data_IF_645045524723
#
_entry.id   IF_645045524723
#
_cell.length_a   1.000
_cell.length_b   1.000
_cell.length_c   1.000
_cell.angle_alpha   90.00
_cell.angle_beta   90.00
_cell.angle_gamma   90.00
#
_symmetry.space_group_name_H-M   'P 1'
#
loop_
_entity.id
_entity.type
_entity.pdbx_description
1 polymer ?
#
# COMPACT_ATOMS: atom_id res chain seq x y z
N UNK A 1 13.95 -34.01 8.90
CA UNK A 1 13.66 -32.30 9.54
C UNK A 1 14.37 -31.94 9.73
N UNK A 2 14.83 -30.56 9.52
CA UNK A 2 15.87 -29.55 10.60
C UNK A 2 14.91 -28.64 11.33
N UNK A 3 15.13 -29.01 12.88
CA UNK A 3 14.41 -28.46 13.60
C UNK A 3 15.13 -27.32 14.68
N UNK A 4 14.72 -25.68 14.10
CA UNK A 4 15.47 -24.70 15.14
C UNK A 4 14.96 -24.70 15.71
N UNK A 5 15.00 -24.94 17.49
CA UNK A 5 14.55 -24.39 18.50
C UNK A 5 15.48 -23.26 19.36
N UNK A 6 14.55 -22.29 19.52
CA UNK A 6 15.13 -20.94 20.12
C UNK A 6 14.23 -20.24 21.72
N UNK A 7 15.12 -20.42 22.37
CA UNK A 7 14.05 -19.81 24.08
C UNK A 7 14.98 -19.37 24.40
N UNK A 8 16.11 -19.31 25.81
CA UNK A 8 17.32 -19.05 26.65
C UNK A 8 18.30 -20.28 26.52
N UNK A 9 18.64 -21.32 25.57
CA UNK A 9 19.01 -21.89 24.73
C UNK A 9 18.27 -21.75 23.39
N UNK A 10 19.66 -22.35 22.74
CA UNK A 10 20.06 -22.54 20.94
C UNK A 10 19.84 -24.21 20.84
N UNK A 11 18.74 -24.54 20.00
CA UNK A 11 19.00 -26.27 19.55
C UNK A 11 18.80 -26.36 18.11
N UNK A 12 19.62 -27.25 17.64
CA UNK A 12 19.61 -27.38 16.72
C UNK A 12 19.08 -29.34 16.22
N UNK A 13 18.24 -29.50 15.87
CA UNK A 13 17.81 -31.03 15.82
C UNK A 13 17.41 -31.36 14.36
N UNK A 14 17.57 -32.70 14.27
CA UNK A 14 17.53 -33.31 12.48
C UNK A 14 17.02 -34.65 13.20
N UNK A 15 15.30 -34.38 13.11
CA UNK A 15 14.83 -36.07 13.12
C UNK A 15 14.10 -36.17 14.37
N UNK A 16 14.04 -34.45 15.26
CA UNK A 16 14.35 -35.23 16.79
C UNK A 16 15.55 -35.29 17.53
N UNK A 17 16.57 -35.30 17.18
CA UNK A 17 18.07 -35.62 17.90
C UNK A 17 18.80 -33.80 17.53
N UNK A 18 19.73 -33.77 18.52
CA UNK A 18 19.95 -32.71 18.54
C UNK A 18 21.69 -32.81 17.69
N UNK A 19 21.52 -32.03 16.55
CA UNK A 19 22.73 -32.10 15.98
C UNK A 19 23.65 -31.55 16.43
N UNK A 20 25.65 -31.77 16.36
CA UNK A 20 26.46 -31.41 17.19
C UNK A 20 26.70 -29.99 17.44
N UNK A 21 27.87 -29.46 17.99
CA UNK A 21 27.72 -28.03 18.40
C UNK A 21 27.83 -27.59 17.14
N UNK A 22 27.31 -25.74 17.43
CA UNK A 22 27.69 -24.88 16.04
C UNK A 22 29.06 -25.05 15.77
N UNK A 23 29.64 -24.96 14.12
CA UNK A 23 30.76 -24.95 13.85
C UNK A 23 31.55 -23.32 14.86
N UNK A 24 31.02 -22.54 14.38
CA UNK A 24 31.31 -20.92 14.85
C UNK A 24 30.04 -19.88 14.92
N UNK A 25 30.37 -19.05 15.62
CA UNK A 25 29.23 -17.71 15.86
C UNK A 25 28.43 -17.42 14.74
N UNK A 26 29.33 -17.05 14.00
CA UNK A 26 29.12 -16.55 12.31
C UNK A 26 27.54 -17.90 11.39
N UNK A 27 28.29 -18.86 12.06
CA UNK A 27 27.62 -20.12 11.12
C UNK A 27 25.89 -20.08 11.93
N UNK A 28 25.81 -19.99 13.19
CA UNK A 28 24.27 -19.75 13.71
C UNK A 28 23.84 -18.71 13.72
N UNK A 29 24.75 -17.51 13.48
CA UNK A 29 24.14 -16.03 12.78
C UNK A 29 23.24 -16.20 12.03
N UNK A 30 24.24 -16.70 10.47
CA UNK A 30 23.79 -16.61 9.44
C UNK A 30 22.13 -17.85 9.74
N UNK A 31 22.22 -19.28 10.12
CA UNK A 31 21.03 -19.96 10.32
C UNK A 31 20.14 -19.36 11.11
N UNK A 32 20.44 -18.78 11.78
CA UNK A 32 19.33 -17.56 12.57
C UNK A 32 18.51 -16.39 11.70
N UNK A 33 19.56 -15.48 10.94
CA UNK A 33 19.55 -14.57 10.44
C UNK A 33 18.79 -15.13 8.78
N UNK A 34 18.89 -16.31 8.25
CA UNK A 34 17.96 -16.91 7.69
C UNK A 34 16.44 -17.45 8.22
N UNK A 35 16.59 -17.99 9.19
CA UNK A 35 15.45 -18.17 9.76
C UNK A 35 14.70 -17.66 9.73
N UNK A 36 15.01 -16.20 10.60
CA UNK A 36 13.88 -14.97 10.53
C UNK A 36 13.59 -14.65 9.45
N UNK A 37 14.34 -14.70 8.25
CA UNK A 37 13.62 -13.80 6.86
C UNK A 37 13.50 -15.46 6.37
N UNK A 38 12.73 -16.46 7.03
CA UNK A 38 12.44 -17.82 6.45
C UNK A 38 12.53 -18.44 5.13
N UNK A 39 11.68 -18.72 4.38
CA UNK A 39 12.03 -19.34 3.29
C UNK A 39 12.17 -18.58 1.61
N UNK A 40 12.79 -17.39 2.19
CA UNK A 40 12.61 -16.33 1.42
C UNK A 40 14.61 -16.37 0.83
N UNK A 41 14.25 -16.11 -0.60
CA UNK A 41 15.96 -15.28 -1.36
C UNK A 41 16.28 -14.16 -0.84
N UNK A 42 17.15 -14.54 0.19
CA UNK A 42 18.72 -13.37 0.92
C UNK A 42 19.35 -12.78 -0.24
N UNK A 43 19.62 -11.62 -0.46
CA UNK A 43 21.09 -11.43 -1.59
C UNK A 43 21.76 -11.83 -0.37
N UNK A 44 22.85 -12.05 -1.22
CA UNK A 44 24.15 -12.40 -0.56
C UNK A 44 25.27 -11.51 -0.12
N UNK A 45 25.08 -10.53 -1.17
CA UNK A 45 25.71 -9.12 -0.86
C UNK A 45 25.22 -8.24 0.53
N UNK A 46 23.96 -8.39 0.85
CA UNK A 46 23.18 -7.78 2.03
C UNK A 46 23.60 -8.93 3.03
N UNK A 47 23.71 -10.18 3.20
CA UNK A 47 23.59 -10.98 4.44
C UNK A 47 25.18 -11.00 4.79
N UNK A 48 26.00 -11.12 3.12
CA UNK A 48 27.61 -10.70 3.78
C UNK A 48 27.79 -8.90 4.82
N UNK A 49 27.07 -8.15 4.24
CA UNK A 49 27.06 -7.11 4.88
C UNK A 49 26.47 -6.99 6.44
N UNK A 50 25.34 -7.80 6.43
CA UNK A 50 24.84 -7.84 7.52
C UNK A 50 25.62 -8.83 8.79
N UNK A 51 26.28 -10.38 8.10
CA UNK A 51 27.12 -11.05 8.95
C UNK A 51 28.34 -10.79 9.49
N UNK A 52 29.29 -9.27 8.57
CA UNK A 52 30.29 -9.13 8.73
C UNK A 52 30.47 -7.86 8.54
N UNK A 53 29.92 -6.84 9.29
CA UNK A 53 29.74 -5.41 9.64
C UNK A 53 31.22 -4.71 9.18
N UNK A 54 32.60 -5.21 9.72
CA UNK A 54 33.84 -4.88 9.13
C UNK A 54 34.42 -5.30 8.20
N UNK A 55 34.84 -4.76 7.48
CA UNK A 55 35.97 -5.06 6.18
C UNK A 55 35.15 -4.56 5.06
N UNK A 56 35.78 -4.50 3.74
CA UNK A 56 34.80 -4.73 1.84
C UNK A 56 34.36 -5.52 1.91
N UNK A 57 33.53 -5.06 0.37
CA UNK A 57 32.73 -5.92 0.06
C UNK A 57 33.59 -7.31 -0.68
N UNK A 58 34.98 -7.28 -0.76
CA UNK A 58 35.45 -8.41 -1.10
C UNK A 58 35.29 -9.99 0.10
N UNK A 59 36.14 -8.82 1.13
CA UNK A 59 36.58 -9.85 2.50
C UNK A 59 35.18 -10.39 3.07
N UNK A 60 33.71 -9.46 3.01
CA UNK A 60 32.60 -10.49 3.23
C UNK A 60 32.28 -11.02 2.77
N UNK A 61 32.37 -11.07 1.22
CA UNK A 61 31.68 -11.62 0.52
C UNK A 61 32.63 -13.30 0.54
N UNK A 62 33.70 -13.40 0.36
CA UNK A 62 34.75 -14.20 0.87
C UNK A 62 34.49 -15.16 2.73
N UNK A 63 34.43 -14.26 3.19
CA UNK A 63 33.85 -14.69 4.31
C UNK A 63 32.20 -15.82 4.47
N UNK A 64 31.21 -14.66 3.84
CA UNK A 64 30.28 -15.25 3.78
C UNK A 64 30.46 -16.96 3.03
N UNK A 65 30.90 -17.20 1.76
CA UNK A 65 31.59 -18.06 1.22
C UNK A 65 31.86 -19.21 2.41
N UNK A 66 32.61 -18.92 3.05
CA UNK A 66 33.14 -19.98 4.21
C UNK A 66 32.33 -20.21 5.07
N UNK A 67 31.50 -19.04 5.61
CA UNK A 67 30.66 -19.59 6.64
C UNK A 67 29.21 -20.38 5.97
N UNK A 68 28.68 -20.24 4.62
CA UNK A 68 27.76 -21.04 3.98
C UNK A 68 28.61 -22.57 4.03
N UNK A 69 29.89 -23.01 3.83
CA UNK A 69 30.36 -24.22 3.61
C UNK A 69 30.31 -24.94 4.75
N UNK A 70 30.30 -24.10 6.15
CA UNK A 70 30.28 -24.69 7.22
C UNK A 70 29.00 -25.01 7.76
N UNK A 71 28.02 -23.77 7.52
CA UNK A 71 26.87 -23.71 7.84
C UNK A 71 26.00 -25.54 6.82
N UNK A 72 26.35 -25.93 5.76
CA UNK A 72 25.81 -26.61 4.97
C UNK A 72 26.54 -28.12 5.33
N UNK A 73 28.03 -28.03 6.15
CA UNK A 73 28.78 -29.26 6.50
C UNK A 73 28.04 -29.78 7.68
N UNK A 74 27.49 -28.55 8.96
CA UNK A 74 26.82 -28.92 9.90
C UNK A 74 25.14 -29.09 9.68
N UNK A 75 24.34 -28.26 8.96
CA UNK A 75 22.79 -28.45 9.26
C UNK A 75 22.75 -29.56 7.88
N UNK A 76 23.59 -30.12 6.56
CA UNK A 76 23.19 -30.99 5.57
C UNK A 76 23.21 -29.63 4.38
N UNK A 77 23.89 -30.56 3.65
CA UNK A 77 23.63 -29.97 1.71
C UNK A 77 22.22 -29.11 1.41
N UNK A 78 21.14 -30.24 1.58
CA UNK A 78 19.78 -30.27 1.01
C UNK A 78 19.04 -29.00 1.56
N UNK A 79 19.56 -28.67 3.18
CA UNK A 79 18.63 -27.76 4.07
C UNK A 79 19.23 -26.02 3.58
N UNK A 80 20.34 -25.85 2.83
CA UNK A 80 20.54 -24.51 2.18
C UNK A 80 20.78 -24.41 0.02
N UNK A 81 19.49 -23.60 0.03
CA UNK A 81 19.67 -23.53 -1.10
C UNK A 81 20.76 -22.05 -1.59
N UNK A 82 21.31 -22.44 -2.14
CA UNK A 82 22.69 -21.14 -2.47
C UNK A 82 22.60 -20.86 -4.19
N UNK A 83 22.16 -19.83 -4.47
CA UNK A 83 22.23 -19.14 -6.13
C UNK A 83 24.13 -18.84 -6.02
N UNK A 84 24.15 -18.12 -6.87
CA UNK A 84 25.41 -17.16 -7.07
C UNK A 84 25.10 -15.71 -6.55
N UNK A 85 23.83 -15.46 -6.84
CA UNK A 85 23.36 -14.46 -5.88
C UNK A 85 22.73 -14.10 -4.98
N UNK A 86 21.80 -15.27 -4.20
CA UNK A 86 20.79 -15.16 -3.27
C UNK A 86 21.33 -16.55 -2.43
N UNK A 87 20.51 -16.38 -1.28
CA UNK A 87 21.18 -17.85 -0.56
C UNK A 87 19.29 -17.95 0.48
N UNK A 88 19.17 -18.87 0.57
CA UNK A 88 18.21 -19.02 1.96
C UNK A 88 17.89 -20.67 2.05
N UNK A 89 17.45 -21.03 3.22
CA UNK A 89 17.00 -22.15 3.82
C UNK A 89 16.00 -22.66 3.15
N UNK A 90 16.23 -24.14 2.68
CA UNK A 90 15.71 -25.31 1.74
C UNK A 90 13.53 -25.15 2.06
N UNK A 91 12.74 -24.58 1.40
CA UNK A 91 11.72 -24.86 2.09
C UNK A 91 11.22 -26.19 2.24
N UNK A 92 10.06 -26.49 3.23
CA UNK A 92 9.91 -27.60 3.83
C UNK A 92 11.00 -28.62 4.43
N UNK A 93 12.22 -28.30 4.22
CA UNK A 93 12.86 -28.83 4.76
C UNK A 93 13.70 -28.30 6.37
N UNK A 94 12.97 -27.50 6.82
CA UNK A 94 13.37 -27.43 8.44
C UNK A 94 11.92 -26.79 9.05
N UNK A 95 11.93 -26.57 10.18
CA UNK A 95 10.92 -25.49 10.94
C UNK A 95 11.40 -24.88 12.15
N UNK A 96 10.82 -23.56 12.30
CA UNK A 96 11.70 -22.57 13.66
C UNK A 96 10.53 -23.31 14.37
N UNK A 97 10.65 -23.85 15.82
CA UNK A 97 10.00 -23.74 17.08
C UNK A 97 10.44 -22.27 17.97
N UNK A 98 9.46 -21.50 18.96
CA UNK A 98 10.35 -20.60 19.15
C UNK A 98 9.37 -20.98 20.77
N UNK A 99 9.92 -20.99 21.84
CA UNK A 99 9.41 -21.39 23.09
C UNK A 99 9.49 -19.84 23.26
N UNK A 100 7.80 -20.08 24.06
CA UNK A 100 6.89 -19.08 24.56
C UNK A 100 7.11 -19.48 26.25
N UNK A 101 8.00 -18.83 26.99
CA UNK A 101 8.11 -17.72 28.19
C UNK A 101 6.96 -17.25 28.39
N UNK A 102 6.60 -17.40 29.88
CA UNK A 102 5.60 -16.30 30.46
C UNK A 102 5.88 -15.17 30.16
N UNK A 103 5.19 -14.75 29.41
CA UNK A 103 4.74 -12.98 28.87
C UNK A 103 5.66 -11.61 28.89
N UNK A 104 6.57 -12.00 29.29
CA UNK A 104 7.43 -10.51 29.77
C UNK A 104 8.62 -10.43 28.77
N UNK A 105 9.57 -12.10 28.95
CA UNK A 105 10.78 -12.09 28.51
C UNK A 105 11.11 -12.88 26.73
N UNK A 106 10.11 -13.09 25.59
CA UNK A 106 10.16 -13.40 24.65
C UNK A 106 10.96 -12.30 23.84
N UNK A 107 11.83 -11.36 24.59
CA UNK A 107 12.54 -10.66 23.87
C UNK A 107 14.08 -11.03 23.95
N UNK A 108 14.42 -11.56 25.11
CA UNK A 108 15.66 -12.29 25.34
C UNK A 108 15.82 -13.86 24.23
N UNK A 109 15.67 -14.11 23.19
CA UNK A 109 16.14 -15.12 22.36
C UNK A 109 17.29 -15.26 22.25
N UNK A 110 18.39 -15.90 23.33
CA UNK A 110 19.50 -15.85 22.99
C UNK A 110 20.11 -14.66 23.16
N UNK A 111 20.06 -14.44 24.53
CA UNK A 111 20.55 -13.00 24.84
C UNK A 111 22.42 -13.26 24.73
N UNK A 112 23.25 -14.17 24.88
CA UNK A 112 24.51 -14.16 25.39
C UNK A 112 25.23 -14.32 23.93
N UNK A 113 24.80 -14.14 22.39
CA UNK A 113 25.19 -13.49 21.32
C UNK A 113 25.19 -12.11 21.21
N UNK A 114 26.00 -11.17 21.13
CA UNK A 114 26.18 -10.12 20.98
C UNK A 114 26.27 -9.86 19.50
N UNK A 115 25.65 -9.40 18.46
CA UNK A 115 25.82 -9.53 16.67
C UNK A 115 25.05 -8.29 16.36
N UNK A 116 25.35 -7.24 15.93
CA UNK A 116 24.41 -5.99 15.36
C UNK A 116 22.68 -6.78 14.05
N UNK A 117 23.14 -7.66 13.58
CA UNK A 117 21.84 -8.34 12.72
C UNK A 117 21.32 -9.20 13.88
N UNK A 118 21.66 -9.39 15.17
CA UNK A 118 20.80 -10.24 16.23
C UNK A 118 19.98 -9.38 16.88
N UNK A 119 20.63 -8.29 17.12
CA UNK A 119 20.16 -6.73 17.65
C UNK A 119 18.98 -6.25 16.94
N UNK A 120 19.10 -6.16 15.40
CA UNK A 120 17.77 -5.92 14.68
C UNK A 120 16.98 -6.72 14.97
N UNK A 121 16.97 -8.50 14.46
CA UNK A 121 15.57 -9.15 14.93
C UNK A 121 15.34 -9.37 16.18
N UNK A 122 16.35 -8.80 17.40
CA UNK A 122 15.42 -8.82 18.73
C UNK A 122 14.33 -7.50 18.57
N UNK A 123 15.18 -6.08 17.98
CA UNK A 123 14.06 -5.40 18.08
C UNK A 123 12.96 -5.10 17.17
N UNK A 124 13.25 -5.80 15.73
CA UNK A 124 11.96 -6.08 15.11
C UNK A 124 10.55 -6.91 15.72
N UNK A 125 11.04 -7.57 16.58
CA UNK A 125 9.97 -8.67 17.39
C UNK A 125 9.53 -7.84 18.52
N UNK A 126 10.44 -7.03 19.23
CA UNK A 126 9.84 -6.28 20.58
C UNK A 126 8.68 -5.17 19.50
N UNK A 127 8.97 -5.13 18.24
CA UNK A 127 7.81 -3.85 17.91
C UNK A 127 6.90 -4.93 16.85
N UNK A 128 6.50 -5.65 16.54
CA UNK A 128 5.82 -6.72 15.81
C UNK A 128 4.87 -6.94 17.32
N UNK A 129 5.46 -7.54 18.30
CA UNK A 129 4.68 -7.97 19.72
C UNK A 129 3.69 -6.86 19.92
N UNK A 130 4.10 -5.88 20.03
CA UNK A 130 3.31 -4.51 20.14
C UNK A 130 2.61 -4.12 19.66
N UNK A 131 2.58 -4.52 18.18
CA UNK A 131 1.84 -3.90 17.11
C UNK A 131 0.45 -4.67 16.96
N UNK A 132 0.92 -6.03 17.73
CA UNK A 132 -0.47 -6.97 17.72
C UNK A 132 -1.67 -6.68 17.93
N UNK A 133 -1.28 -6.29 19.53
CA UNK A 133 -2.07 -6.05 20.28
C UNK A 133 -3.24 -4.71 20.35
N UNK A 134 -2.85 -3.79 19.21
CA UNK A 134 -3.05 -2.22 18.96
C UNK A 134 -4.15 -1.95 17.92
N UNK A 135 -4.05 -2.87 17.04
CA UNK A 135 -5.56 -2.55 15.97
C UNK A 135 -5.34 -4.67 14.88
N UNK A 136 -6.76 -3.99 14.53
CA UNK A 136 -6.90 -5.33 13.35
C UNK A 136 -5.90 -5.35 12.26
N UNK A 137 -5.47 -4.68 11.89
CA UNK A 137 -5.03 -3.83 10.45
C UNK A 137 -3.36 -4.68 10.99
N UNK A 138 -3.00 -3.92 12.35
CA UNK A 138 -1.68 -4.39 12.71
C UNK A 138 -1.66 -6.10 12.77
N UNK A 139 -2.91 -6.70 13.20
CA UNK A 139 -3.05 -8.07 13.27
C UNK A 139 -2.64 -8.95 11.89
N UNK A 140 -3.22 -8.28 10.88
CA UNK A 140 -3.31 -8.92 9.63
C UNK A 140 -1.71 -7.99 9.19
N UNK A 141 -1.30 -7.69 9.06
CA UNK A 141 -0.02 -7.27 8.45
C UNK A 141 0.99 -8.37 9.36
N UNK A 142 1.21 -8.47 10.27
CA UNK A 142 2.05 -9.81 11.38
C UNK A 142 1.28 -11.02 10.74
N UNK A 143 0.31 -11.22 10.61
CA UNK A 143 0.09 -12.67 9.75
C UNK A 143 0.19 -12.48 8.68
N UNK A 144 0.59 -11.63 7.87
CA UNK A 144 0.93 -11.70 6.14
C UNK A 144 2.56 -11.70 7.04
N UNK A 145 3.04 -11.32 7.47
CA UNK A 145 4.39 -11.06 7.17
C UNK A 145 5.11 -12.33 7.84
N UNK A 146 4.13 -13.19 8.78
CA UNK A 146 4.45 -14.28 9.62
C UNK A 146 4.28 -15.58 8.51
N UNK A 147 3.13 -15.63 7.52
CA UNK A 147 2.90 -16.16 6.87
C UNK A 147 4.38 -16.64 5.46
N UNK A 148 4.71 -15.22 4.84
CA UNK A 148 5.57 -14.55 4.19
C UNK A 148 7.06 -15.26 4.43
N UNK A 149 6.98 -15.92 5.75
CA UNK A 149 8.34 -16.21 6.13
C UNK A 149 8.53 -18.19 5.81
N UNK A 150 6.94 -18.59 5.72
CA UNK A 150 7.32 -20.07 5.25
C UNK A 150 6.78 -20.15 3.75
N UNK A 151 5.90 -19.69 3.19
CA UNK A 151 5.00 -19.49 1.61
C UNK A 151 4.84 -17.65 1.85
N UNK A 152 5.26 -17.50 0.65
CA UNK A 152 5.58 -16.27 0.36
C UNK A 152 4.15 -16.02 -0.83
N UNK A 153 3.98 -16.67 -1.57
CA UNK A 153 2.71 -17.26 -2.54
C UNK A 153 1.45 -17.09 -1.54
N UNK A 154 1.37 -17.37 -0.84
CA UNK A 154 0.34 -17.76 0.33
C UNK A 154 0.48 -16.41 0.71
N UNK A 155 1.28 -15.78 1.48
CA UNK A 155 1.18 -14.90 2.16
C UNK A 155 1.16 -13.46 0.60
N UNK A 156 1.33 -13.82 -0.09
CA UNK A 156 1.01 -12.83 -1.47
C UNK A 156 -0.61 -12.95 -1.86
N UNK A 157 -0.99 -14.41 -1.91
CA UNK A 157 -2.45 -14.11 -1.35
C UNK A 157 -3.10 -13.41 -0.68
N UNK A 158 -3.06 -13.83 0.67
CA UNK A 158 -3.90 -12.71 1.64
C UNK A 158 -3.57 -11.73 1.44
N UNK A 159 -2.40 -10.92 1.34
CA UNK A 159 -2.59 -9.54 1.11
C UNK A 159 -2.70 -9.09 -0.09
N UNK A 160 -3.15 -9.65 -1.25
CA UNK A 160 -3.87 -9.10 -2.40
C UNK A 160 -5.98 -9.36 -2.39
N UNK A 161 -5.77 -10.26 -1.31
CA UNK A 161 -7.25 -10.40 -0.69
C UNK A 161 -7.83 -9.48 0.25
N UNK A 162 -6.79 -8.82 0.81
CA UNK A 162 -6.69 -7.48 1.70
C UNK A 162 -6.73 -6.28 0.51
N UNK A 163 -6.71 -6.35 -0.43
CA UNK A 163 -6.56 -5.11 -1.71
C UNK A 163 -7.52 -4.07 -1.50
N UNK A 164 -8.98 -4.82 -1.06
CA UNK A 164 -9.86 -3.93 0.06
C UNK A 164 -9.47 -2.79 0.87
N UNK A 165 -8.78 -3.55 1.65
CA UNK A 165 -8.13 -2.87 2.73
C UNK A 165 -6.72 -1.92 2.50
N UNK A 166 -6.29 -2.38 0.98
CA UNK A 166 -5.43 -0.98 0.70
C UNK A 166 -5.51 -0.01 1.55
N UNK A 167 -6.21 0.59 1.64
CA UNK A 167 -6.95 1.83 2.05
C UNK A 167 -6.90 2.16 3.54
N UNK A 168 -6.44 1.14 4.40
CA UNK A 168 -6.28 0.91 5.97
C UNK A 168 -4.60 0.99 6.12
N UNK A 169 -4.01 0.49 4.95
CA UNK A 169 -2.69 0.60 4.97
C UNK A 169 -1.77 2.26 5.40
N UNK A 170 -0.94 2.47 6.32
CA UNK A 170 -0.07 3.95 6.09
C UNK A 170 0.64 3.40 4.90
N UNK A 171 1.09 4.24 4.27
CA UNK A 171 2.44 4.13 3.06
C UNK A 171 3.90 3.05 3.54
N UNK A 172 4.09 3.48 4.54
CA UNK A 172 5.06 2.92 5.28
C UNK A 172 5.06 0.99 5.16
N UNK A 173 4.01 0.78 5.94
CA UNK A 173 3.43 -0.71 6.34
C UNK A 173 3.22 -0.87 4.90
N UNK A 174 2.78 -0.62 3.55
CA UNK A 174 2.11 -1.35 2.66
C UNK A 174 4.01 -1.65 1.85
N UNK A 175 4.62 -0.52 1.90
CA UNK A 175 5.87 -0.32 1.11
C UNK A 175 6.80 -1.82 1.91
N UNK A 176 6.61 -1.77 3.13
CA UNK A 176 7.37 -3.22 3.77
C UNK A 176 6.92 -4.10 3.16
N UNK A 177 5.51 -4.68 3.33
CA UNK A 177 4.94 -5.51 2.89
C UNK A 177 5.38 -5.93 1.73
N UNK A 178 5.27 -4.94 0.44
CA UNK A 178 5.72 -4.66 -0.88
C UNK A 178 6.86 -5.37 -1.36
N UNK A 179 7.54 -5.14 -0.39
CA UNK A 179 9.62 -5.15 -0.36
C UNK A 179 9.56 -7.19 0.02
N UNK A 180 9.07 -7.38 0.43
CA UNK A 180 8.77 -8.93 1.33
C UNK A 180 8.03 -9.40 0.19
N UNK A 181 7.06 -9.00 -0.10
CA UNK A 181 5.87 -10.14 -1.40
C UNK A 181 6.38 -10.50 -2.53
N UNK A 182 7.40 -9.39 -3.13
CA UNK A 182 7.44 -9.21 -4.20
C UNK A 182 7.56 -10.52 -5.09
N UNK A 183 6.77 -10.66 -6.31
CA UNK A 183 6.94 -11.56 -7.35
C UNK A 183 8.42 -11.73 -7.68
N UNK A 184 8.75 -12.98 -7.74
CA UNK A 184 9.81 -13.62 -8.40
C UNK A 184 10.28 -13.70 -10.08
N UNK A 185 8.96 -13.81 -10.55
CA UNK A 185 8.54 -13.65 -11.74
C UNK A 185 6.81 -13.70 -12.45
N UNK A 186 6.87 -12.99 -13.72
CA UNK A 186 5.74 -12.86 -14.13
C UNK A 186 4.28 -13.82 -13.67
N UNK A 187 5.00 -15.17 -13.77
CA UNK A 187 3.84 -16.23 -13.78
C UNK A 187 3.98 -16.57 -12.22
N UNK A 188 4.37 -15.94 -11.32
CA UNK A 188 4.14 -16.20 -9.91
C UNK A 188 2.74 -16.26 -9.29
N UNK A 189 2.17 -16.73 -8.56
CA UNK A 189 0.84 -16.85 -7.82
C UNK A 189 0.58 -14.90 -7.62
N UNK A 190 -0.75 -15.29 -7.68
CA UNK A 190 -0.46 -13.59 -7.46
C UNK A 190 -0.19 -12.36 -7.79
N UNK A 191 0.61 -12.83 -8.75
CA UNK A 191 1.67 -11.63 -9.01
C UNK A 191 1.14 -10.31 -9.86
N UNK A 192 -0.10 -10.65 -10.65
CA UNK A 192 -1.08 -9.65 -11.36
C UNK A 192 -1.72 -8.63 -10.29
N UNK A 193 -2.49 -9.09 -9.33
CA UNK A 193 -3.21 -8.53 -8.05
C UNK A 193 -2.54 -8.15 -7.46
N UNK A 194 -1.01 -8.35 -7.27
CA UNK A 194 0.25 -7.70 -6.38
C UNK A 194 1.16 -6.39 -7.23
N UNK A 195 0.86 -6.49 -8.38
CA UNK A 195 1.49 -5.68 -9.27
C UNK A 195 -0.19 -4.15 -9.31
N UNK A 196 -1.46 -5.03 -9.26
CA UNK A 196 -2.62 -3.79 -8.99
C UNK A 196 -2.59 -3.42 -7.62
N UNK A 197 -2.07 -4.01 -6.65
CA UNK A 197 -1.65 -3.22 -5.08
C UNK A 197 -0.82 -2.11 -5.13
N UNK A 198 0.14 -2.21 -5.99
CA UNK A 198 1.04 -1.16 -6.20
C UNK A 198 0.78 -0.11 -7.02
N UNK A 199 -0.11 -0.50 -8.28
CA UNK A 199 -0.22 0.55 -9.05
C UNK A 199 -1.38 1.38 -8.01
N UNK A 200 -2.05 0.84 -7.39
CA UNK A 200 -3.61 1.44 -6.47
C UNK A 200 -2.27 2.28 -5.25
N UNK A 201 -1.14 1.93 -5.07
CA UNK A 201 -0.76 2.42 -3.66
C UNK A 201 0.15 4.08 -4.05
N UNK A 202 0.74 3.60 -5.68
CA UNK A 202 1.54 4.39 -6.33
C UNK A 202 1.08 5.91 -6.74
N UNK A 203 -0.33 5.82 -7.14
CA UNK A 203 -1.42 6.65 -7.48
C UNK A 203 -1.51 7.86 -6.46
N UNK A 204 -2.00 6.78 -4.99
CA UNK A 204 -2.56 7.23 -3.61
C UNK A 204 -1.61 8.50 -3.45
N UNK A 205 0.26 7.68 -3.50
CA UNK A 205 0.99 8.59 -3.47
C UNK A 205 1.50 9.51 -4.15
N UNK A 206 1.04 9.51 -5.75
CA UNK A 206 1.28 10.80 -6.36
C UNK A 206 2.48 10.58 -7.60
N UNK A 207 2.86 8.74 -7.24
CA UNK A 207 3.58 8.39 -8.32
C UNK A 207 2.64 7.91 -9.59
N UNK A 208 1.77 8.74 -10.67
CA UNK A 208 0.88 8.52 -11.32
C UNK A 208 1.57 7.63 -12.49
N UNK A 209 3.17 7.28 -12.82
CA UNK A 209 3.58 7.10 -13.92
C UNK A 209 3.91 5.74 -13.37
N UNK A 210 4.52 5.75 -12.19
CA UNK A 210 4.26 4.24 -11.55
C UNK A 210 3.30 3.31 -11.58
N UNK A 211 2.19 4.05 -11.01
CA UNK A 211 1.10 3.13 -11.22
C UNK A 211 0.78 2.75 -12.62
N UNK A 212 0.83 4.07 -14.00
CA UNK A 212 0.80 3.36 -14.70
C UNK A 212 1.34 2.02 -15.54
N UNK A 213 2.79 1.88 -14.79
CA UNK A 213 3.54 1.32 -15.16
C UNK A 213 3.33 -0.08 -14.69
N UNK A 214 3.10 -0.07 -13.74
CA UNK A 214 2.61 -1.34 -12.81
C UNK A 214 0.88 -2.04 -13.19
N UNK A 215 0.25 -0.94 -13.56
CA UNK A 215 -1.06 -1.77 -13.66
C UNK A 215 -1.09 -2.25 -15.47
N UNK A 216 0.31 -1.41 -16.13
CA UNK A 216 0.49 -2.05 -17.52
C UNK A 216 1.34 -3.62 -17.86
N UNK A 217 1.72 -3.75 -16.30
CA UNK A 217 2.76 -5.19 -16.09
C UNK A 217 2.02 -6.04 -15.48
N UNK A 218 0.42 -5.66 -14.67
CA UNK A 218 -0.08 -6.34 -14.56
C UNK A 218 -1.17 -7.45 -15.75
N UNK A 219 -1.75 -5.90 -16.71
CA UNK A 219 -2.43 -6.20 -17.92
C UNK A 219 -0.89 -7.70 -18.61
N UNK A 220 -0.01 -7.06 -18.65
CA UNK A 220 0.86 -8.07 -19.23
C UNK A 220 0.79 -9.47 -18.77
N UNK A 221 0.35 -9.74 -17.35
CA UNK A 221 0.78 -10.79 -16.99
C UNK A 221 -0.12 -11.66 -16.85
N UNK A 222 -1.46 -11.49 -17.20
CA UNK A 222 -3.03 -12.01 -16.68
C UNK A 222 -4.11 -12.13 -18.28
N UNK A 223 -4.94 -13.09 -18.03
CA UNK A 223 -5.92 -13.00 -19.16
C UNK A 223 -7.13 -13.11 -18.19
N UNK A 224 -7.00 -12.97 -16.92
CA UNK A 224 -8.37 -12.82 -15.98
C UNK A 224 -8.53 -11.58 -16.32
N UNK A 225 -10.38 -11.29 -16.53
CA UNK A 225 -10.91 -9.98 -16.67
C UNK A 225 -11.39 -9.03 -15.66
N UNK A 226 -11.13 -9.66 -14.61
CA UNK A 226 -11.23 -8.77 -13.14
C UNK A 226 -9.78 -7.79 -12.53
N UNK A 227 -8.85 -8.48 -13.27
CA UNK A 227 -7.85 -8.33 -13.01
C UNK A 227 -7.18 -7.25 -14.09
N UNK A 228 -7.62 -7.13 -15.27
CA UNK A 228 -7.59 -6.37 -16.34
C UNK A 228 -8.53 -5.07 -16.45
N UNK A 229 -10.07 -5.36 -15.96
CA UNK A 229 -11.12 -4.20 -15.44
C UNK A 229 -9.68 -3.26 -14.25
N UNK A 230 -9.58 -3.78 -13.24
CA UNK A 230 -8.45 -2.79 -12.29
C UNK A 230 -7.77 -2.64 -12.06
N UNK A 231 -6.81 -2.79 -13.44
CA UNK A 231 -5.78 -2.22 -14.03
C UNK A 231 -5.81 -1.53 -14.79
N UNK A 232 -7.06 -1.31 -15.57
CA UNK A 232 -7.42 -0.45 -16.79
C UNK A 232 -8.43 0.92 -16.38
N UNK A 233 -8.84 0.67 -15.11
CA UNK A 233 -9.80 1.23 -14.59
C UNK A 233 -8.79 2.88 -13.63
N UNK A 234 -7.55 1.76 -13.29
CA UNK A 234 -6.54 2.26 -12.44
C UNK A 234 -5.72 3.55 -13.47
N UNK A 235 -5.42 2.71 -14.87
CA UNK A 235 -4.91 3.73 -15.85
C UNK A 235 -5.60 4.86 -16.27
N UNK A 236 -7.12 4.64 -16.39
CA UNK A 236 -8.53 5.62 -16.40
C UNK A 236 -8.04 7.08 -15.67
N UNK A 237 -8.09 6.02 -14.72
CA UNK A 237 -7.84 7.79 -13.75
C UNK A 237 -6.50 8.51 -13.49
N UNK A 238 -5.44 7.83 -13.68
CA UNK A 238 -4.24 8.06 -13.90
C UNK A 238 -4.30 9.01 -15.08
N UNK A 239 -4.61 8.72 -16.12
CA UNK A 239 -5.19 9.50 -17.87
C UNK A 239 -5.70 10.68 -17.72
N UNK A 240 -7.27 10.62 -16.75
CA UNK A 240 -7.71 11.85 -16.55
C UNK A 240 -7.14 12.77 -15.45
N UNK A 241 -6.41 12.69 -14.31
CA UNK A 241 -5.11 13.29 -13.31
C UNK A 241 -4.30 14.18 -13.99
N UNK A 242 -3.87 13.26 -15.17
CA UNK A 242 -2.48 13.92 -16.67
C UNK A 242 -3.63 14.91 -17.40
N UNK A 243 -4.50 14.26 -18.02
CA UNK A 243 -5.15 14.74 -19.33
C UNK A 243 -4.40 14.27 -20.05
N UNK A 244 -4.26 12.56 -20.02
CA UNK A 244 -3.70 12.20 -21.23
C UNK A 244 -4.81 11.08 -22.19
N UNK A 245 -5.24 11.86 -22.48
CA UNK A 245 -6.24 11.38 -23.68
C UNK A 245 -6.17 10.30 -24.62
N UNK A 246 -4.91 9.75 -24.90
CA UNK A 246 -4.44 8.50 -25.89
C UNK A 246 -4.49 7.57 -24.28
N UNK A 247 -3.89 7.26 -22.82
CA UNK A 247 -4.27 6.73 -21.93
C UNK A 247 -5.69 6.43 -21.24
N UNK A 248 -6.49 7.41 -21.70
CA UNK A 248 -7.40 7.73 -21.40
C UNK A 248 -8.53 6.66 -22.47
N UNK A 249 -8.30 7.15 -23.69
CA UNK A 249 -8.71 5.64 -24.46
C UNK A 249 -8.69 4.67 -24.97
N UNK A 250 -7.21 4.44 -24.36
CA UNK A 250 -6.62 2.93 -24.28
C UNK A 250 -7.03 2.49 -23.17
N UNK A 251 -7.10 2.80 -21.71
CA UNK A 251 -8.04 2.31 -20.87
C UNK A 251 -9.37 2.19 -20.89
N UNK A 252 -10.03 3.19 -21.07
CA UNK A 252 -11.28 2.17 -21.78
C UNK A 252 -11.68 1.77 -22.62
N UNK A 253 -11.10 1.59 -23.61
CA UNK A 253 -10.84 0.59 -24.69
C UNK A 253 -10.99 -0.81 -23.70
N UNK A 254 -10.34 -0.80 -22.93
CA UNK A 254 -9.38 -2.40 -22.17
C UNK A 254 -10.77 -2.70 -21.02
N UNK A 255 -11.17 -1.59 -20.51
CA UNK A 255 -12.39 -1.81 -19.52
C UNK A 255 -13.49 -2.40 -20.70
N UNK A 256 -14.10 -2.27 -21.71
CA UNK A 256 -15.06 -2.47 -22.55
C UNK A 256 -14.80 -3.89 -23.42
N UNK A 257 -13.31 -4.50 -23.26
CA UNK A 257 -13.21 -5.79 -23.76
C UNK A 257 -13.61 -6.89 -22.38
N UNK A 258 -13.40 -6.33 -21.59
CA UNK A 258 -13.17 -7.44 -20.17
C UNK A 258 -14.85 -7.35 -19.89
N UNK A 259 -15.96 -7.10 -20.93
CA UNK A 259 -17.16 -7.01 -20.39
C UNK A 259 -18.08 -7.16 -18.99
N UNK A 260 -16.64 -7.22 -18.06
CA UNK A 260 -17.64 -7.07 -16.40
C UNK A 260 -17.88 -5.48 -16.51
N UNK A 261 -19.55 -6.01 -15.43
CA UNK A 261 -20.09 -4.62 -15.06
C UNK A 261 -19.32 -3.79 -14.07
N UNK A 262 -18.16 -3.36 -14.61
CA UNK A 262 -17.28 -2.28 -14.10
C UNK A 262 -17.80 -0.83 -14.25
N UNK A 263 -17.87 -0.30 -13.51
CA UNK A 263 -18.48 0.94 -13.50
C UNK A 263 -17.71 2.18 -14.17
N UNK A 264 -17.79 1.76 -15.43
CA UNK A 264 -17.43 2.77 -16.44
C UNK A 264 -18.02 4.15 -16.47
N UNK A 265 -19.25 4.33 -16.16
CA UNK A 265 -20.78 5.39 -16.14
C UNK A 265 -19.68 5.92 -14.88
N UNK A 266 -19.45 5.84 -13.58
CA UNK A 266 -18.67 6.53 -12.83
C UNK A 266 -17.02 6.98 -13.20
N UNK A 267 -16.40 6.25 -13.94
CA UNK A 267 -15.26 7.04 -14.34
C UNK A 267 -15.40 7.85 -15.20
N UNK A 268 -15.92 7.54 -16.40
CA UNK A 268 -16.85 8.66 -17.42
C UNK A 268 -17.18 9.69 -16.65
N UNK A 269 -17.96 9.98 -15.77
CA UNK A 269 -18.60 11.17 -14.92
C UNK A 269 -17.38 11.98 -14.57
N UNK A 270 -16.22 10.90 -13.57
CA UNK A 270 -15.35 11.99 -13.55
C UNK A 270 -13.97 12.30 -14.21
N UNK A 271 -14.06 11.92 -16.02
CA UNK A 271 -13.41 12.56 -16.71
C UNK A 271 -14.23 13.72 -17.36
N UNK A 272 -15.56 13.28 -17.57
CA UNK A 272 -16.38 14.61 -17.71
C UNK A 272 -16.50 15.95 -17.38
N UNK A 273 -16.38 15.82 -15.59
CA UNK A 273 -15.99 16.83 -14.61
C UNK A 273 -14.90 16.81 -14.52
N UNK A 274 -13.64 16.65 -14.58
CA UNK A 274 -12.25 17.33 -15.12
C UNK A 274 -12.26 17.87 -15.84
N UNK A 275 -13.03 17.64 -17.46
CA UNK A 275 -12.83 18.34 -18.69
C UNK A 275 -14.04 19.51 -18.57
N UNK A 276 -14.72 20.01 -17.51
CA UNK A 276 -15.49 20.84 -17.40
C UNK A 276 -17.51 20.58 -17.96
N UNK A 277 -17.64 19.45 -18.53
CA UNK A 277 -18.34 18.90 -19.60
C UNK A 277 -19.09 18.23 -18.61
N UNK A 278 -20.00 19.15 -17.68
CA UNK A 278 -21.42 19.14 -16.87
C UNK A 278 -22.47 18.59 -17.04
N UNK A 279 -22.83 18.75 -18.39
CA UNK A 279 -24.34 18.18 -18.89
C UNK A 279 -24.24 16.05 -18.72
N UNK A 280 -22.54 16.16 -19.61
CA UNK A 280 -22.36 14.30 -19.82
C UNK A 280 -21.91 13.50 -18.34
N UNK A 281 -20.88 14.70 -17.49
CA UNK A 281 -21.37 14.37 -16.27
C UNK A 281 -22.49 13.73 -15.38
N UNK A 282 -23.84 14.47 -15.77
CA UNK A 282 -24.66 14.42 -15.11
C UNK A 282 -25.03 12.83 -16.03
N UNK A 283 -25.37 13.08 -17.41
CA UNK A 283 -26.04 11.73 -17.95
C UNK A 283 -25.30 10.35 -17.17
N UNK A 284 -23.76 10.39 -16.97
CA UNK A 284 -22.96 9.49 -16.91
C UNK A 284 -22.84 9.26 -15.48
N UNK A 285 -23.40 10.42 -15.00
CA UNK A 285 -23.76 9.69 -12.89
C UNK A 285 -24.74 9.04 -12.98
N UNK A 286 -26.01 9.47 -13.78
CA UNK A 286 -27.41 8.64 -13.49
C UNK A 286 -27.47 7.37 -13.79
N UNK A 287 -26.29 7.00 -15.13
CA UNK A 287 -26.18 5.80 -15.36
C UNK A 287 -25.33 5.09 -14.42
N UNK A 288 -23.94 5.64 -14.05
CA UNK A 288 -23.47 4.61 -12.44
C UNK A 288 -24.42 4.93 -11.57
N UNK A 289 -25.39 5.68 -10.91
CA UNK A 289 -26.43 5.06 -9.67
C UNK A 289 -27.28 4.27 -10.10
N UNK A 290 -27.85 3.92 -11.28
CA UNK A 290 -28.77 2.64 -11.78
C UNK A 290 -28.27 1.14 -11.72
N UNK A 291 -26.49 1.61 -11.52
CA UNK A 291 -26.77 -0.51 -11.44
C UNK A 291 -25.19 0.16 -9.85
N UNK A 292 -25.54 0.84 -9.19
CA UNK A 292 -24.46 0.89 -8.19
C UNK A 292 -24.23 -0.22 -7.08
N UNK A 293 -25.99 -0.59 -6.89
CA UNK A 293 -26.35 -1.35 -5.66
C UNK A 293 -25.43 -3.02 -6.73
N UNK A 294 -25.03 -2.90 -7.44
CA UNK A 294 -24.81 -4.57 -7.32
C UNK A 294 -23.08 -4.50 -7.13
N UNK A 295 -22.36 -3.45 -7.05
CA UNK A 295 -20.90 -2.60 -6.69
C UNK A 295 -20.92 -3.38 -5.42
N UNK A 296 -19.16 -3.83 -5.49
CA UNK A 296 -18.87 -4.44 -3.31
C UNK A 296 -18.82 -2.74 -2.77
N UNK A 297 -18.80 -2.58 -1.46
CA UNK A 297 -19.34 -1.48 -0.72
C UNK A 297 -18.19 -0.58 -1.35
N UNK A 298 -17.00 -0.60 -1.24
CA UNK A 298 -16.12 0.25 -1.55
C UNK A 298 -16.15 1.04 -2.69
N UNK A 299 -16.55 0.04 -3.80
CA UNK A 299 -16.89 0.64 -4.89
C UNK A 299 -17.60 1.86 -5.11
N UNK A 300 -19.61 1.26 -3.97
CA UNK A 300 -20.22 2.07 -4.18
C UNK A 300 -19.64 3.42 -2.62
N UNK A 301 -18.71 3.14 -2.11
CA UNK A 301 -18.41 3.99 -1.67
C UNK A 301 -17.29 5.31 -2.14
N UNK A 302 -16.76 5.55 -3.43
CA UNK A 302 -15.67 5.89 -3.90
C UNK A 302 -16.38 6.53 -5.05
N UNK A 303 -17.47 5.79 -5.51
CA UNK A 303 -18.67 6.37 -6.04
C UNK A 303 -19.36 7.77 -5.86
N UNK A 304 -19.75 7.47 -4.36
CA UNK A 304 -20.57 8.73 -3.39
C UNK A 304 -19.64 9.67 -3.20
N UNK A 305 -18.46 9.44 -2.28
CA UNK A 305 -17.64 10.37 -2.49
C UNK A 305 -17.13 11.51 -4.10
N UNK A 306 -17.02 10.93 -4.93
CA UNK A 306 -16.82 11.32 -6.14
C UNK A 306 -17.98 12.42 -6.22
N UNK A 307 -18.92 11.29 -6.29
CA UNK A 307 -20.39 12.25 -6.79
C UNK A 307 -20.45 13.54 -6.00
N UNK A 308 -20.19 13.24 -4.73
CA UNK A 308 -19.89 14.56 -3.44
C UNK A 308 -19.15 15.56 -3.85
N UNK A 309 -18.18 15.55 -4.33
CA UNK A 309 -17.09 16.58 -4.94
C UNK A 309 -17.71 16.97 -6.49
N UNK A 310 -18.21 16.62 -7.59
CA UNK A 310 -18.79 16.52 -8.68
C UNK A 310 -20.44 17.59 -8.66
N UNK A 311 -21.20 17.51 -7.51
CA UNK A 311 -22.00 17.98 -7.28
C UNK A 311 -21.48 19.22 -6.72
N UNK A 312 -20.45 19.43 -5.49
CA UNK A 312 -20.32 20.78 -4.57
C UNK A 312 -19.75 21.64 -5.97
N UNK A 313 -18.65 20.95 -6.89
CA UNK A 313 -18.44 22.05 -7.86
C UNK A 313 -19.78 22.33 -9.28
N UNK A 314 -20.40 21.69 -9.07
CA UNK A 314 -21.18 21.89 -9.97
C UNK A 314 -22.53 22.80 -9.54
N UNK A 315 -22.65 22.70 -7.88
CA UNK A 315 -23.12 23.83 -7.32
C UNK A 315 -24.84 23.01 -7.11
N UNK A 316 -24.23 21.83 -7.24
CA UNK A 316 -26.00 21.03 -6.87
C UNK A 316 -26.13 20.75 -5.26
N UNK A 317 -26.28 22.22 -4.38
CA UNK A 317 -26.20 21.23 -3.06
C UNK A 317 -27.11 20.23 -2.36
N UNK A 318 -28.34 19.74 -3.49
CA UNK A 318 -29.26 18.78 -2.83
C UNK A 318 -28.12 17.43 -3.44
N UNK A 319 -27.89 17.13 -4.31
CA UNK A 319 -27.07 15.91 -4.82
C UNK A 319 -25.50 15.97 -3.69
N UNK A 320 -25.60 16.68 -3.53
CA UNK A 320 -24.34 16.77 -2.53
C UNK A 320 -23.98 16.37 -1.27
N UNK A 321 -25.63 16.47 -0.23
CA UNK A 321 -26.05 16.53 0.79
C UNK A 321 -26.23 14.55 0.50
N UNK A 322 -27.13 13.93 -0.60
CA UNK A 322 -27.23 12.94 -1.00
C UNK A 322 -26.01 12.28 -0.93
N UNK A 323 -25.19 12.78 -1.90
CA UNK A 323 -23.45 11.78 -1.30
C UNK A 323 -22.73 12.00 -0.26
N UNK A 324 -23.07 12.73 0.77
CA UNK A 324 -22.47 12.61 2.24
C UNK A 324 -23.01 11.63 3.03
N UNK A 325 -24.69 11.50 2.90
CA UNK A 325 -25.09 11.11 3.37
C UNK A 325 -25.20 9.31 3.15
N UNK A 326 -25.54 9.21 1.41
CA UNK A 326 -25.07 7.29 1.16
C UNK A 326 -23.40 6.98 1.34
N UNK A 327 -22.84 7.94 1.37
CA UNK A 327 -21.21 7.37 2.01
C UNK A 327 -21.31 7.54 3.66
N UNK A 328 -21.77 8.35 4.16
CA UNK A 328 -22.13 7.83 5.46
C UNK A 328 -22.35 6.83 6.16
N UNK A 329 -23.29 5.77 5.36
CA UNK A 329 -23.81 4.91 5.85
C UNK A 329 -23.19 3.81 5.30
N UNK A 330 -21.88 3.99 4.59
CA UNK A 330 -20.66 2.95 3.98
C UNK A 330 -19.66 2.95 4.78
N UNK A 331 -19.29 4.16 5.63
CA UNK A 331 -18.36 4.27 6.28
C UNK A 331 -18.22 3.23 7.46
N UNK A 332 -16.99 2.47 7.51
CA UNK A 332 -16.37 1.63 8.57
C UNK A 332 -14.94 2.12 8.65
N UNK A 333 -15.09 3.19 10.34
CA UNK A 333 -14.20 4.08 10.67
C UNK A 333 -12.41 3.31 11.28
N UNK A 334 -12.93 1.75 11.45
CA UNK A 334 -11.76 1.21 11.69
C UNK A 334 -10.82 0.71 10.35
N UNK A 335 -11.35 0.66 8.75
CA UNK A 335 -11.10 -0.04 7.95
C UNK A 335 -10.87 1.57 6.94
N UNK A 336 -11.42 2.42 6.79
CA UNK A 336 -11.85 3.54 5.81
C UNK A 336 -11.33 4.89 6.21
N UNK A 337 -9.84 4.44 6.66
CA UNK A 337 -8.62 5.93 6.69
C UNK A 337 -8.40 6.48 5.67
N UNK A 338 -8.31 6.06 4.57
CA UNK A 338 -8.09 6.77 3.27
C UNK A 338 -9.54 7.39 2.99
N UNK A 339 -10.69 6.85 3.00
CA UNK A 339 -11.91 7.54 2.33
C UNK A 339 -12.55 8.14 3.31
N UNK A 340 -12.07 7.98 4.58
CA UNK A 340 -12.84 9.24 5.52
C UNK A 340 -12.04 10.71 5.32
N UNK A 341 -10.96 10.67 5.44
CA UNK A 341 -10.14 12.44 4.32
C UNK A 341 -10.74 12.32 3.44
N UNK A 342 -11.02 11.87 2.08
CA UNK A 342 -11.93 12.10 1.51
C UNK A 342 -13.64 12.47 1.53
N UNK A 343 -14.47 12.03 2.82
CA UNK A 343 -15.18 12.35 3.22
C UNK A 343 -15.54 13.78 3.81
N UNK A 344 -14.47 13.71 4.61
CA UNK A 344 -14.44 15.08 5.67
C UNK A 344 -14.13 16.14 4.43
N UNK A 345 -13.20 16.06 3.38
CA UNK A 345 -13.06 16.96 2.62
C UNK A 345 -14.22 17.53 2.02
N UNK A 346 -15.65 16.14 1.17
CA UNK A 346 -16.51 16.25 0.23
C UNK A 346 -17.58 17.10 1.52
N UNK A 347 -17.13 17.22 2.88
CA UNK A 347 -18.66 17.66 3.93
C UNK A 347 -17.95 19.22 4.13
N UNK A 348 -16.75 19.22 4.03
CA UNK A 348 -15.95 20.86 3.99
C UNK A 348 -17.13 21.31 2.69
N UNK A 349 -16.72 20.32 1.13
CA UNK A 349 -17.19 21.73 0.14
C UNK A 349 -18.60 21.61 0.21
N UNK A 350 -19.67 21.09 0.92
CA UNK A 350 -20.83 20.97 1.20
C UNK A 350 -21.01 22.03 2.21
N UNK A 351 -20.50 22.15 3.61
CA UNK A 351 -20.95 23.87 4.35
C UNK A 351 -20.19 24.78 3.33
N UNK A 352 -19.18 24.52 2.53
CA UNK A 352 -19.47 25.86 1.72
C UNK A 352 -20.20 26.64 1.10
N UNK A 353 -20.86 24.98 0.17
CA UNK A 353 -22.00 25.39 -0.66
C UNK A 353 -23.56 25.77 -0.01
N UNK A 354 -23.45 25.63 1.42
CA UNK A 354 -24.37 26.44 2.54
C UNK A 354 -24.02 27.46 3.23
N UNK A 355 -23.04 28.39 2.49
CA UNK A 355 -21.96 28.87 3.07
C UNK A 355 -21.75 29.60 4.59
N UNK A 356 -21.35 28.07 5.24
CA UNK A 356 -20.68 28.45 6.86
C UNK A 356 -19.27 27.81 6.38
N UNK A 357 -18.68 28.95 6.49
CA UNK A 357 -17.09 28.69 6.48
C UNK A 357 -16.57 27.95 7.52
N UNK A 358 -17.08 28.45 8.55
CA UNK A 358 -16.64 27.84 10.01
C UNK A 358 -16.90 26.56 10.16
N UNK A 359 -17.94 25.82 9.88
CA UNK A 359 -18.61 24.49 9.84
C UNK A 359 -17.26 23.72 8.64
N UNK A 360 -16.75 24.19 7.33
CA UNK A 360 -15.98 24.06 6.15
C UNK A 360 -14.84 23.73 7.39
N UNK A 361 -14.31 24.89 8.09
CA UNK A 361 -13.27 24.56 8.59
C UNK A 361 -12.95 23.71 9.63
N UNK A 362 -13.94 23.48 10.27
CA UNK A 362 -13.57 22.05 10.87
C UNK A 362 -13.92 20.88 10.41
N UNK A 363 -14.28 20.44 9.63
CA UNK A 363 -14.30 18.97 8.81
C UNK A 363 -13.21 19.02 7.80
N UNK A 364 -12.25 20.02 7.37
CA UNK A 364 -11.23 20.50 6.72
C UNK A 364 -9.88 19.76 7.79
N UNK A 365 -10.09 20.47 9.27
CA UNK A 365 -9.55 20.19 9.96
C UNK A 365 -9.16 18.30 11.05
N UNK A 366 -10.28 17.79 10.78
CA UNK A 366 -10.81 16.27 10.67
C UNK A 366 -10.28 15.39 9.48
N UNK A 367 -10.02 16.12 8.59
CA UNK A 367 -9.57 15.63 7.11
C UNK A 367 -8.03 15.46 7.37
N UNK A 368 -7.35 16.77 7.87
CA UNK A 368 -6.07 16.89 8.07
C UNK A 368 -5.47 16.03 9.40
N UNK A 369 -5.88 15.84 10.58
CA UNK A 369 -5.87 14.87 11.69
C UNK A 369 -5.63 13.04 10.77
N UNK A 370 -6.64 13.07 10.16
CA UNK A 370 -6.54 11.56 9.58
C UNK A 370 -5.59 11.67 8.75
N UNK A 371 -5.22 12.64 7.74
CA UNK A 371 -4.01 12.16 6.45
C UNK A 371 -2.93 12.55 7.46
N UNK A 372 -2.78 12.88 8.36
CA UNK A 372 -1.17 13.19 9.18
C UNK A 372 -1.02 11.26 10.00
N UNK A 373 -1.71 10.59 9.96
CA UNK A 373 -1.82 9.34 10.26
C UNK A 373 -1.69 8.16 8.75
N UNK A 374 -2.01 8.48 7.71
CA UNK A 374 -2.46 7.40 6.80
C UNK A 374 -1.34 8.02 5.57
N UNK A 375 -1.26 9.26 5.25
CA UNK A 375 0.31 9.85 4.58
C UNK A 375 -0.30 9.67 3.17
N UNK A 376 -1.17 10.30 2.57
CA UNK A 376 -1.42 10.26 1.09
C UNK A 376 -1.50 11.47 0.44
N UNK A 377 -0.22 11.81 -0.35
CA UNK A 377 0.04 12.55 -1.31
C UNK A 377 -1.20 13.42 -2.37
N UNK A 378 -1.49 12.60 -2.86
CA UNK A 378 -2.77 12.98 -3.54
C UNK A 378 -4.25 13.42 -2.91
N UNK A 379 -4.45 12.73 -2.15
CA UNK A 379 -5.24 13.49 -0.70
C UNK A 379 -4.92 14.65 -0.20
N UNK A 380 -3.47 14.86 0.29
CA UNK A 380 -2.86 16.53 0.65
C UNK A 380 -3.03 17.53 -0.48
N UNK A 381 -2.72 16.99 -1.61
CA UNK A 381 -3.93 18.31 -3.22
C UNK A 381 -4.99 18.79 -2.65
N UNK A 382 -6.34 17.87 -2.63
CA UNK A 382 -7.71 17.44 -2.61
C UNK A 382 -7.73 18.50 -0.90
N UNK A 383 -6.94 17.99 -0.20
CA UNK A 383 -7.23 18.82 1.36
C UNK A 383 -6.87 20.75 0.75
N UNK A 384 -5.93 20.65 -0.06
CA UNK A 384 -5.12 22.14 -0.33
C UNK A 384 -5.92 22.70 -1.10
N UNK A 385 -6.87 22.17 -2.39
CA UNK A 385 -7.84 22.50 -2.86
C UNK A 385 -8.91 23.15 -2.54
N UNK A 386 -9.86 22.42 -1.38
CA UNK A 386 -10.86 22.97 -0.54
C UNK A 386 -10.08 23.81 0.58
N UNK A 387 -8.86 23.70 1.32
CA UNK A 387 -8.64 24.94 2.29
C UNK A 387 -8.72 26.07 1.31
N UNK A 388 -8.07 26.12 -0.16
CA UNK A 388 -7.88 27.63 -0.55
C UNK A 388 -9.42 27.81 -0.90
N UNK A 389 -10.15 27.27 -0.63
CA UNK A 389 -11.23 27.74 -0.66
C UNK A 389 -12.37 27.90 0.14
N UNK A 390 -12.04 27.36 1.53
CA UNK A 390 -12.34 27.65 2.51
C UNK A 390 -11.70 29.01 2.69
N UNK A 391 -10.33 29.26 2.69
CA UNK A 391 -9.88 30.61 3.41
C UNK A 391 -10.32 31.46 2.44
N UNK A 392 -10.82 31.72 1.31
CA UNK A 392 -11.61 32.16 0.33
C UNK A 392 -12.87 32.79 0.96
N UNK A 393 -13.41 31.66 1.39
CA UNK A 393 -14.50 32.40 1.92
C UNK A 393 -14.85 32.43 3.41
N UNK A 394 -13.42 32.95 4.14
CA UNK A 394 -13.30 33.53 5.24
C UNK A 394 -12.85 34.74 5.34
N UNK A 395 -12.67 35.33 3.85
CA UNK A 395 -12.50 36.66 3.46
C UNK A 395 -10.56 36.94 3.41
N UNK A 396 -10.12 35.92 2.97
CA UNK A 396 -8.17 35.95 3.53
C UNK A 396 -7.73 35.50 2.13
N UNK A 397 -8.21 36.42 1.25
CA UNK A 397 -7.96 36.29 -0.57
C UNK A 397 -6.67 36.33 -0.37
N UNK A 398 -5.89 37.12 0.09
CA UNK A 398 -3.83 36.95 -0.35
C UNK A 398 -3.82 35.65 0.09
N UNK A 399 -4.02 34.83 1.29
CA UNK A 399 -3.47 33.73 1.54
C UNK A 399 -4.45 32.74 0.82
N UNK A 400 -5.39 32.78 0.11
CA UNK A 400 -6.17 31.66 -0.39
C UNK A 400 -5.51 31.67 -1.98
N UNK A 401 -5.44 32.86 -2.40
CA UNK A 401 -4.15 32.89 -3.87
C UNK A 401 -2.91 32.06 -3.97
N UNK A 402 -2.41 32.69 -2.70
CA UNK A 402 -0.67 32.04 -2.28
C UNK A 402 -1.45 30.44 -2.39
N UNK A 403 -1.78 29.94 -1.19
CA UNK A 403 -2.85 28.36 -1.01
C UNK A 403 -2.88 27.70 -2.64
N UNK A 404 -3.67 28.42 -3.17
CA UNK A 404 -4.06 28.11 -4.60
C UNK A 404 -2.57 28.08 -5.51
N UNK A 405 -2.01 28.39 -5.45
CA UNK A 405 -0.52 28.98 -6.50
C UNK A 405 0.13 27.61 -5.93
N UNK A 406 0.23 27.46 -4.67
CA UNK A 406 1.19 26.10 -3.76
C UNK A 406 0.67 25.11 -4.51
N UNK A 407 -0.88 24.61 -4.36
CA UNK A 407 -1.67 23.90 -4.91
C UNK A 407 -1.29 23.22 -6.43
N UNK A 408 -1.69 24.31 -7.15
CA UNK A 408 -1.04 24.08 -8.93
C UNK A 408 0.71 23.43 -8.86
N UNK A 409 1.39 24.46 -8.14
CA UNK A 409 3.26 24.06 -8.29
C UNK A 409 3.35 22.44 -7.52
N UNK A 410 2.24 21.59 -6.87
CA UNK A 410 2.21 20.42 -6.01
C UNK A 410 1.55 19.71 -7.15
N UNK A 411 0.66 19.94 -7.45
CA UNK A 411 0.08 18.80 -8.59
C UNK A 411 0.96 18.58 -9.92
N UNK A 412 1.43 20.17 -10.82
CA UNK A 412 2.44 19.80 -11.99
C UNK A 412 4.18 18.74 -11.05
N UNK A 413 4.42 19.27 -9.92
CA UNK A 413 5.27 18.24 -9.42
C UNK A 413 5.71 16.76 -9.28
N UNK A 414 4.09 16.56 -9.23
CA UNK A 414 3.76 15.03 -9.30
C UNK A 414 2.90 14.33 -10.30
N UNK A 415 3.43 15.36 -11.95
CA UNK A 415 3.08 14.83 -13.03
C UNK A 415 1.21 14.98 -13.33
N UNK A 416 0.76 15.88 -12.34
CA UNK A 416 -0.77 15.67 -12.51
C UNK A 416 -0.78 17.42 -13.48
N UNK A 417 -1.83 17.30 -14.55
CA UNK A 417 -2.32 18.47 -15.31
C UNK A 417 -2.95 19.10 -14.51
N UNK A 418 -3.18 20.86 -15.11
CA UNK A 418 -4.21 21.48 -14.26
C UNK A 418 -5.40 21.35 -15.32
N UNK A 419 -5.99 21.01 -14.39
CA UNK A 419 -7.64 20.57 -15.17
C UNK A 419 -8.45 21.51 -15.60
N UNK A 420 -9.28 21.55 -16.97
CA UNK A 420 -10.48 22.65 -17.09
C UNK A 420 -11.41 23.25 -15.74
N UNK A 421 -12.03 21.91 -15.23
CA UNK A 421 -12.23 22.05 -13.67
C UNK A 421 -12.08 22.89 -12.81
N UNK A 422 -10.62 22.51 -12.16
CA UNK A 422 -9.34 23.82 -11.26
C UNK A 422 -9.19 24.94 -12.16
N UNK A 423 -9.12 25.07 -13.51
CA UNK A 423 -9.18 26.73 -13.74
C UNK A 423 -10.39 27.16 -13.48
N UNK A 424 -11.48 26.86 -13.58
CA UNK A 424 -12.83 26.96 -12.99
C UNK A 424 -12.80 27.49 -11.67
N UNK A 425 -12.62 26.48 -11.09
CA UNK A 425 -12.70 27.13 -9.31
C UNK A 425 -11.95 27.90 -9.22
N UNK A 426 -10.40 28.11 -9.66
CA UNK A 426 -9.54 29.29 -10.10
C UNK A 426 -10.03 30.23 -9.75
N UNK A 427 -11.17 30.59 -10.58
CA UNK A 427 -11.70 32.23 -10.80
C UNK A 427 -12.66 32.44 -9.57
N UNK A 428 -12.97 31.70 -8.40
CA UNK A 428 -14.30 31.32 -7.43
C UNK A 428 -13.40 31.98 -6.63
N UNK A 429 -12.16 31.51 -6.53
CA UNK A 429 -11.00 31.50 -5.24
C UNK A 429 -10.27 33.38 -4.95
N UNK A 430 -9.91 33.49 -6.61
CA UNK A 430 -9.03 35.28 -6.83
C UNK A 430 -9.68 36.46 -7.23
N UNK A 431 -11.60 35.46 -6.96
CA UNK A 431 -12.45 36.98 -6.93
C UNK A 431 -12.68 37.47 -5.99
#
# INVERSE_FOLDING_TARGET
>A
MLTIRLGHTCEVLRDGVQIGPWPCESALILLWGLAHEGTRWSARSEVAAKLFPAGDQAKRMNALRQCILRLRNWIGDDELEVHPRFIRLSPGKWSLEIEEGEAADLCEIIPWIEHPWIDEIRRRRRTATARSAVSPMAGLIHSIEQVAKDDVDAARGLFVSAYDLADSFSVQEFYDLASILRPLQTASPFAAEFRIACAWMSYRNGHIEESVRQAKLAEQSTQRPEVLAHAASLRYYAGIERNDDKEIAAARRRLLETNLAYNIDHIDMCLFWNKGLFAEAIEARSKAITRLHESPRNHQLNFWLNSGYFASDYGDRGACREACEEAAKLIVPSLDGGHLITYHNVQAKMHLLEHNADAAQRSLGEARDIFRRFGRKISALYIQETQSEVTAALGQYERARAEWGGFFQRRRSIGMSITARLQRQQSRVLV
#
